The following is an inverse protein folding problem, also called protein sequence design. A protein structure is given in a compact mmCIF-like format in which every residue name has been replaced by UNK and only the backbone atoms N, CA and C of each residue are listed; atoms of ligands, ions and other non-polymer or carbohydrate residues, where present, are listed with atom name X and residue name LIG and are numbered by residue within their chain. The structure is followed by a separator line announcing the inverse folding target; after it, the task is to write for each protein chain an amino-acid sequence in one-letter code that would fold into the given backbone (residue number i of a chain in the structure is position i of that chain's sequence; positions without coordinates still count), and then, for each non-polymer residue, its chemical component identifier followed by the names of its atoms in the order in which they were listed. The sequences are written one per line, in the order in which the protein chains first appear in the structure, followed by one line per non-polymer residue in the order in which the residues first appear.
data_IF_194584078675
#
_entry.id   IF_194584078675
#
_cell.length_a   1.000
_cell.length_b   1.000
_cell.length_c   1.000
_cell.angle_alpha   90.00
_cell.angle_beta   90.00
_cell.angle_gamma   90.00
#
_symmetry.space_group_name_H-M   'P 1'
#
loop_
_entity.id
_entity.type
_entity.pdbx_description
1 polymer ?
#
# COMPACT_ATOMS: atom_id res chain seq x y z
N UNK A 1 1.88 15.03 15.69
CA UNK A 1 2.21 14.21 14.52
C UNK A 1 1.07 15.12 13.30
N UNK A 2 1.20 16.51 14.07
CA UNK A 2 0.37 17.40 13.06
C UNK A 2 0.95 18.20 11.87
N UNK A 3 1.60 17.15 11.61
CA UNK A 3 2.01 17.58 10.27
C UNK A 3 1.89 16.70 8.94
N UNK A 4 1.29 15.98 9.15
CA UNK A 4 0.68 14.92 8.38
C UNK A 4 -0.59 15.22 8.34
N UNK A 5 -1.71 15.05 7.23
CA UNK A 5 -3.14 15.06 7.33
C UNK A 5 -3.63 14.46 7.44
N UNK A 6 -4.74 14.69 8.06
CA UNK A 6 -6.08 13.73 8.32
C UNK A 6 -6.62 12.98 7.07
N UNK A 7 -6.53 11.98 6.82
CA UNK A 7 -6.95 11.16 6.00
C UNK A 7 -8.33 10.53 5.26
N UNK A 8 -8.48 10.47 4.50
CA UNK A 8 -10.06 9.91 3.96
C UNK A 8 -10.15 8.22 3.95
N UNK A 9 -9.69 7.78 5.34
CA UNK A 9 -9.52 6.59 5.59
C UNK A 9 -9.57 6.39 7.18
N UNK A 10 -10.51 5.09 7.62
CA UNK A 10 -10.62 5.22 9.05
C UNK A 10 -9.50 5.77 10.23
N UNK A 11 -9.54 6.30 11.13
CA UNK A 11 -8.44 6.68 12.03
C UNK A 11 -7.71 5.00 12.52
N UNK A 12 -6.36 5.49 12.35
CA UNK A 12 -5.84 4.24 12.84
C UNK A 12 -4.85 4.86 14.52
N UNK A 13 -4.70 3.90 14.76
CA UNK A 13 -3.83 4.19 16.33
C UNK A 13 -2.47 3.75 15.87
N UNK A 14 -1.83 4.86 15.12
CA UNK A 14 -0.54 4.65 14.89
C UNK A 14 0.66 4.63 16.17
N UNK A 15 1.48 3.99 16.44
CA UNK A 15 2.54 4.31 17.43
C UNK A 15 3.79 4.73 16.65
N UNK A 16 4.22 5.74 17.07
CA UNK A 16 4.83 7.02 17.01
C UNK A 16 6.23 7.00 18.09
N UNK A 17 7.16 7.25 17.11
CA UNK A 17 8.54 7.74 18.46
C UNK A 17 9.28 9.13 17.41
N UNK A 18 10.54 9.45 18.11
CA UNK A 18 10.63 10.37 17.86
C UNK A 18 12.31 10.00 18.28
N UNK A 19 13.28 9.87 17.07
CA UNK A 19 14.49 9.46 17.42
C UNK A 19 15.76 10.02 16.58
N UNK A 20 16.83 10.53 17.47
CA UNK A 20 18.17 11.06 16.52
C UNK A 20 17.12 12.27 15.58
N UNK A 21 16.40 13.37 16.36
CA UNK A 21 15.80 14.12 15.37
C UNK A 21 15.11 13.42 14.01
N UNK A 22 14.31 12.39 14.21
CA UNK A 22 13.84 11.66 12.69
C UNK A 22 12.62 11.17 13.38
N UNK A 23 11.37 11.01 12.65
CA UNK A 23 10.03 10.36 13.30
C UNK A 23 9.99 9.17 12.80
N UNK A 24 9.52 8.14 13.77
CA UNK A 24 9.47 7.02 13.17
C UNK A 24 8.02 6.44 13.84
N UNK A 25 7.63 5.14 12.77
CA UNK A 25 6.29 4.55 13.24
C UNK A 25 6.53 3.18 13.14
N UNK A 26 5.53 2.71 14.18
CA UNK A 26 5.88 1.18 14.26
C UNK A 26 5.43 0.42 13.02
N UNK A 27 5.68 -0.81 12.27
CA UNK A 27 4.99 -1.63 11.66
C UNK A 27 4.87 -2.69 12.74
N UNK A 28 3.33 -3.13 13.22
CA UNK A 28 3.41 -4.31 13.57
C UNK A 28 3.03 -5.53 13.19
N UNK A 29 2.91 -5.45 11.87
CA UNK A 29 2.78 -6.35 10.85
C UNK A 29 4.96 -7.21 10.76
N UNK A 30 5.65 -6.55 10.91
CA UNK A 30 6.77 -6.70 10.78
C UNK A 30 7.51 -6.92 11.53
N UNK A 31 7.11 -5.99 12.59
CA UNK A 31 7.78 -6.10 14.00
C UNK A 31 9.01 -4.99 14.14
N UNK A 32 9.09 -4.24 13.50
CA UNK A 32 10.01 -2.74 13.10
C UNK A 32 9.59 -1.56 13.33
N UNK A 33 10.52 -0.12 13.37
CA UNK A 33 10.34 1.07 13.10
C UNK A 33 10.81 1.19 11.72
N UNK A 34 9.97 1.89 11.40
CA UNK A 34 9.95 2.34 10.17
C UNK A 34 10.23 4.22 10.12
N UNK A 35 10.82 5.02 9.25
CA UNK A 35 10.95 6.03 8.77
C UNK A 35 9.68 6.81 8.21
N UNK A 36 9.07 7.63 9.51
CA UNK A 36 7.70 7.99 8.88
C UNK A 36 7.98 9.45 8.23
N UNK A 37 8.00 8.54 6.86
CA UNK A 37 7.62 9.70 5.32
C UNK A 37 5.79 10.10 5.36
N UNK A 38 5.87 10.86 4.25
CA UNK A 38 4.52 11.16 3.50
C UNK A 38 4.14 10.35 3.08
N UNK A 39 4.58 9.29 2.34
CA UNK A 39 4.20 8.37 1.59
C UNK A 39 3.86 6.89 2.60
N UNK A 40 4.75 6.60 3.86
CA UNK A 40 4.13 5.91 4.69
C UNK A 40 3.19 6.18 5.82
N UNK A 41 3.11 7.44 6.21
CA UNK A 41 1.84 8.04 6.55
C UNK A 41 0.82 7.24 5.65
N UNK A 42 0.63 7.44 4.48
CA UNK A 42 -0.70 6.83 3.71
C UNK A 42 -0.20 5.08 4.12
N UNK A 43 0.26 4.48 3.97
CA UNK A 43 0.47 3.57 3.91
C UNK A 43 0.22 2.45 5.01
N UNK A 44 0.27 3.17 6.54
CA UNK A 44 0.28 2.87 7.43
C UNK A 44 -1.48 2.85 7.50
N UNK A 45 -1.90 3.68 7.02
CA UNK A 45 -3.32 4.15 7.19
C UNK A 45 -4.00 3.43 6.61
N UNK A 46 -3.26 2.36 5.04
CA UNK A 46 -4.23 1.41 4.17
C UNK A 46 -4.21 0.50 5.14
N UNK A 47 -2.81 0.03 5.19
CA UNK A 47 -2.69 -1.50 6.13
C UNK A 47 -3.56 -1.40 7.33
N UNK A 48 -3.78 -0.43 8.05
CA UNK A 48 -4.89 -0.36 9.37
C UNK A 48 -5.85 -0.77 8.82
N UNK A 49 -6.59 0.09 7.69
CA UNK A 49 -7.74 -0.43 7.16
C UNK A 49 -7.77 -1.83 6.78
N UNK A 50 -6.91 -2.09 6.51
CA UNK A 50 -7.19 -3.71 5.62
C UNK A 50 -7.32 -4.74 7.18
N UNK A 51 -6.12 -4.52 8.14
CA UNK A 51 -6.31 -4.87 8.82
C UNK A 51 -7.39 -4.98 9.83
N UNK A 52 -7.66 -3.90 10.34
CA UNK A 52 -8.63 -3.28 11.73
C UNK A 52 -10.04 -3.56 11.10
N UNK A 53 -10.46 -2.90 9.69
CA UNK A 53 -11.84 -2.43 9.10
C UNK A 53 -12.06 -3.40 8.35
N UNK A 54 -11.47 -4.19 7.34
CA UNK A 54 -11.99 -5.24 6.01
C UNK A 54 -11.51 -6.68 7.29
N UNK A 55 -10.27 -6.80 8.32
CA UNK A 55 -10.33 -8.52 8.92
C UNK A 55 -9.27 -9.01 7.68
N UNK A 56 -8.36 -8.55 6.91
CA UNK A 56 -7.58 -9.09 6.30
C UNK A 56 -6.38 -9.71 7.10
N UNK A 57 -6.17 -11.12 7.10
CA UNK A 57 -5.32 -11.60 8.23
C UNK A 57 -3.45 -11.01 8.23
N UNK A 58 -2.86 -10.57 8.80
CA UNK A 58 -1.82 -10.66 9.04
C UNK A 58 -1.25 -11.20 7.77
N UNK A 59 -0.85 -12.26 7.60
CA UNK A 59 -0.14 -13.12 6.62
C UNK A 59 -0.21 -13.27 5.61
N UNK A 60 -1.83 -12.26 4.97
CA UNK A 60 -2.12 -11.81 4.11
C UNK A 60 -1.99 -10.95 3.35
N UNK A 61 -1.23 -9.63 4.50
CA UNK A 61 -1.23 -7.99 3.80
C UNK A 61 0.83 -8.37 3.47
N UNK A 62 0.67 -8.33 2.23
CA UNK A 62 2.46 -8.34 2.05
C UNK A 62 2.95 -6.94 1.44
N UNK A 63 3.84 -6.59 2.21
CA UNK A 63 4.16 -5.03 1.94
C UNK A 63 5.48 -5.18 1.15
N UNK A 64 5.99 -4.03 0.67
CA UNK A 64 7.20 -4.12 -0.33
C UNK A 64 7.03 -5.41 -0.98
N UNK A 65 6.47 -5.57 -1.77
CA UNK A 65 6.26 -7.25 -2.53
C UNK A 65 7.09 -7.01 -3.59
N UNK A 66 8.54 -8.05 -3.62
CA UNK A 66 9.30 -8.21 -5.17
C UNK A 66 9.07 -8.61 -5.46
N UNK A 67 8.97 -8.17 -7.05
CA UNK A 67 9.17 -9.22 -8.13
C UNK A 67 9.86 -8.88 -9.34
N UNK A 68 9.84 -9.40 -10.34
CA UNK A 68 11.12 -8.93 -11.20
C UNK A 68 10.13 -8.44 -12.50
N UNK A 69 10.94 -7.22 -13.06
CA UNK A 69 9.65 -7.06 -14.59
C UNK A 69 10.73 -6.57 -15.38
N UNK A 70 10.95 -7.20 -16.49
CA UNK A 70 11.79 -7.06 -17.84
C UNK A 70 13.40 -6.90 -17.04
N UNK A 71 13.40 -7.72 -16.42
CA UNK A 71 15.00 -7.88 -16.02
C UNK A 71 15.19 -7.27 -14.43
N UNK A 72 14.61 -6.16 -14.30
CA UNK A 72 14.71 -5.29 -13.32
C UNK A 72 13.61 -5.45 -11.96
N UNK A 73 14.27 -5.90 -10.68
CA UNK A 73 13.74 -6.19 -9.66
C UNK A 73 12.70 -4.67 -9.43
N UNK A 74 11.48 -4.65 -8.74
CA UNK A 74 10.60 -3.97 -8.33
C UNK A 74 9.78 -4.31 -6.98
N UNK A 75 9.34 -3.85 -6.73
CA UNK A 75 8.59 -3.48 -5.49
C UNK A 75 7.13 -2.66 -5.65
N UNK A 76 6.02 -3.44 -5.15
CA UNK A 76 4.99 -3.09 -4.90
C UNK A 76 4.44 -2.74 -3.46
N UNK A 77 3.50 -1.69 -3.32
CA UNK A 77 3.87 -1.26 -1.75
C UNK A 77 3.08 -2.24 -1.51
N UNK A 78 2.02 -2.76 -1.34
CA UNK A 78 0.98 -3.50 -0.77
C UNK A 78 0.90 -4.41 -1.68
N UNK A 79 0.84 -5.94 -1.40
CA UNK A 79 -0.17 -6.78 -1.85
C UNK A 79 -1.13 -7.81 -1.47
N UNK A 80 -2.38 -7.86 -1.21
CA UNK A 80 -3.13 -8.40 -0.69
C UNK A 80 -3.25 -9.65 -1.10
N UNK A 81 -3.11 -10.99 -0.89
CA UNK A 81 -3.04 -12.47 -0.78
C UNK A 81 -4.37 -13.10 -0.56
N UNK A 82 -5.08 -13.90 -1.30
CA UNK A 82 -6.18 -14.85 -0.96
C UNK A 82 -5.38 -16.70 -0.44
N UNK A 83 -6.36 -16.88 -0.62
CA UNK A 83 -6.08 -19.06 -0.80
C UNK A 83 -4.99 -19.28 -1.56
N UNK A 84 -4.06 -20.05 -0.81
CA UNK A 84 -2.98 -20.21 -1.72
C UNK A 84 -1.94 -19.42 -2.15
N UNK A 85 -1.88 -17.95 -1.50
CA UNK A 85 -1.14 -17.38 -1.49
C UNK A 85 -1.20 -16.36 -3.19
N UNK A 86 -2.51 -16.44 -3.67
CA UNK A 86 -2.87 -15.65 -5.06
C UNK A 86 -3.20 -14.64 -4.44
N UNK A 87 -2.64 -13.24 -5.67
CA UNK A 87 -2.69 -12.05 -5.27
C UNK A 87 -3.91 -11.74 -6.22
N UNK A 88 -4.25 -10.99 -4.56
CA UNK A 88 -5.99 -10.61 -4.84
C UNK A 88 -6.01 -9.05 -5.12
N UNK A 89 -5.22 -7.98 -4.35
CA UNK A 89 -5.30 -6.94 -4.82
C UNK A 89 -3.92 -6.38 -4.70
N UNK A 90 -3.50 -5.55 -6.08
CA UNK A 90 -2.12 -4.89 -5.64
C UNK A 90 -2.58 -3.71 -5.15
N UNK A 91 -1.62 -3.27 -4.24
CA UNK A 91 -2.12 -1.54 -3.55
C UNK A 91 -0.73 -0.65 -4.05
N UNK A 92 -0.99 0.52 -4.76
CA UNK A 92 -0.11 1.66 -5.03
C UNK A 92 -0.19 2.94 -3.78
N UNK A 93 0.77 3.34 -2.87
CA UNK A 93 0.27 4.31 -2.11
C UNK A 93 1.19 5.67 -2.75
N UNK A 94 0.61 6.43 -2.68
CA UNK A 94 1.51 8.15 -2.71
C UNK A 94 1.17 9.08 -1.65
N UNK A 95 2.32 9.91 -1.69
CA UNK A 95 2.11 10.75 -0.39
C UNK A 95 0.87 11.46 -0.78
N UNK A 96 -0.07 12.57 0.76
CA UNK A 96 -1.29 12.94 0.34
C UNK A 96 -1.31 14.16 -0.42
N UNK A 97 -0.29 14.62 -0.57
CA UNK A 97 0.20 15.76 -1.68
C UNK A 97 0.18 15.61 -3.19
N UNK A 98 0.29 14.31 -3.64
CA UNK A 98 0.73 13.84 -4.85
C UNK A 98 -0.39 13.17 -5.10
N UNK A 99 -0.90 13.75 -6.40
CA UNK A 99 -1.73 13.57 -7.33
C UNK A 99 -2.30 12.01 -8.10
N UNK A 100 -2.97 11.53 -7.99
CA UNK A 100 -3.05 10.25 -8.52
C UNK A 100 -3.59 10.35 -9.52
N UNK A 101 -2.50 9.99 -11.42
CA UNK A 101 -2.62 10.65 -12.40
C UNK A 101 -2.37 9.08 -13.58
N UNK A 102 -2.79 9.30 -14.58
CA UNK A 102 -2.74 8.42 -15.63
C UNK A 102 -1.51 7.35 -15.51
N UNK A 103 -0.28 8.16 -15.24
CA UNK A 103 1.23 7.59 -14.69
C UNK A 103 0.93 6.69 -13.55
N UNK A 104 0.38 6.89 -12.76
CA UNK A 104 0.31 5.96 -11.45
C UNK A 104 -0.20 4.90 -11.97
N UNK A 105 -1.39 5.23 -12.35
CA UNK A 105 -2.56 4.08 -13.25
C UNK A 105 -1.39 2.86 -13.99
N UNK A 106 -0.53 3.75 -14.90
CA UNK A 106 0.10 2.96 -16.06
C UNK A 106 1.18 2.11 -15.25
N UNK A 107 1.80 2.54 -14.19
CA UNK A 107 2.83 2.09 -13.61
C UNK A 107 1.80 0.59 -12.56
N UNK A 108 1.41 0.94 -12.59
CA UNK A 108 0.58 -0.33 -11.17
C UNK A 108 -0.05 -1.31 -12.06
N UNK A 109 -0.65 -0.64 -13.92
CA UNK A 109 -1.09 -1.66 -14.80
C UNK A 109 0.32 -2.73 -15.32
N UNK A 110 1.53 -2.07 -15.43
CA UNK A 110 2.37 -2.78 -15.74
C UNK A 110 3.10 -3.49 -15.04
N UNK A 111 3.36 -3.47 -13.29
CA UNK A 111 3.57 -4.38 -12.36
C UNK A 111 2.26 -5.31 -12.22
N UNK A 112 1.46 -4.91 -12.28
CA UNK A 112 0.00 -5.99 -12.43
C UNK A 112 0.14 -7.30 -13.53
N UNK A 113 1.08 -6.86 -14.35
CA UNK A 113 1.41 -7.59 -15.21
C UNK A 113 2.28 -8.92 -14.59
N UNK A 114 2.77 -8.75 -13.80
CA UNK A 114 3.47 -9.73 -13.15
C UNK A 114 2.68 -10.42 -12.03
N UNK A 115 2.30 -9.49 -11.39
CA UNK A 115 1.30 -9.63 -9.46
C UNK A 115 0.61 -10.57 -10.22
N UNK A 116 -0.08 -10.13 -11.30
CA UNK A 116 -1.80 -10.95 -11.44
C UNK A 116 -2.77 -10.66 -10.01
N UNK A 117 -2.60 -9.55 -9.45
CA UNK A 117 -3.73 -9.65 -8.45
C UNK A 117 -5.33 -9.31 -9.39
N UNK A 118 -6.41 -9.37 -8.94
CA UNK A 118 -7.54 -9.33 -9.38
C UNK A 118 -8.43 -7.63 -9.37
N UNK A 119 -7.37 -6.87 -8.31
CA UNK A 119 -8.04 -5.40 -8.48
C UNK A 119 -6.69 -4.70 -8.02
N UNK A 120 -7.07 -3.96 -8.57
CA UNK A 120 -5.93 -2.78 -8.19
C UNK A 120 -6.37 -1.58 -7.27
N UNK A 121 -5.32 -0.69 -6.27
CA UNK A 121 -6.01 0.22 -5.74
C UNK A 121 -4.90 0.87 -5.71
N UNK A 122 -5.76 2.35 -6.44
CA UNK A 122 -4.17 3.16 -5.85
C UNK A 122 -4.55 4.68 -5.16
N UNK A 123 -3.86 4.73 -4.28
CA UNK A 123 -4.39 6.18 -3.33
C UNK A 123 -2.97 6.81 -2.69
N UNK A 124 -3.67 8.02 -2.92
CA UNK A 124 -2.84 8.87 -1.84
C UNK A 124 -3.35 9.22 -0.36
N UNK A 125 -4.45 8.50 0.17
CA UNK A 125 -4.74 8.55 1.35
C UNK A 125 -6.42 9.55 1.48
N UNK A 126 -6.42 10.26 0.89
CA UNK A 126 -7.31 11.71 0.45
C UNK A 126 -8.42 11.15 -0.76
N UNK A 127 -7.77 10.65 -2.24
CA UNK A 127 -8.30 9.94 -2.74
C UNK A 127 -8.01 8.71 -3.67
N UNK A 128 -9.13 7.40 -3.37
CA UNK A 128 -8.94 6.27 -3.92
C UNK A 128 -9.25 5.87 -4.69
N UNK A 129 -9.14 5.19 -5.94
CA UNK A 129 -9.34 4.67 -6.89
C UNK A 129 -8.82 3.03 -6.90
N UNK A 130 -10.47 2.25 -7.68
CA UNK A 130 -9.97 1.05 -7.45
C UNK A 130 -10.42 0.60 -8.71
N UNK A 131 -9.95 -0.41 -9.21
CA UNK A 131 -9.72 -0.93 -10.93
C UNK A 131 -10.08 -2.72 -10.43
N UNK A 132 -10.84 -3.19 -11.52
CA UNK A 132 -10.87 -4.47 -11.77
C UNK A 132 -9.92 -4.88 -12.69
N UNK A 133 -9.13 -5.55 -12.39
CA UNK A 133 -7.96 -6.37 -13.30
C UNK A 133 -8.81 -7.08 -14.66
N UNK A 134 -8.50 -6.78 -15.73
CA UNK A 134 -9.48 -7.87 -16.80
C UNK A 134 -8.26 -8.86 -16.54
N UNK A 135 -8.70 -10.29 -16.95
CA UNK A 135 -7.70 -11.26 -17.08
C UNK A 135 -7.35 -11.40 -18.77
N UNK A 136 -7.42 -10.44 -19.74
CA UNK A 136 -7.95 -11.08 -21.00
C UNK A 136 -8.68 -11.61 -21.67
N UNK A 137 -9.86 -12.33 -20.85
CA UNK A 137 -10.80 -12.08 -21.76
C UNK A 137 -12.15 -11.34 -21.58
N UNK A 138 -12.45 -10.20 -21.24
CA UNK A 138 -13.19 -9.06 -21.31
C UNK A 138 -13.63 -8.41 -22.65
#
# INVERSE_FOLDING_TARGET
MDRYPALNLPPSRLRAAHRHGEERVWDGLRGCWLLLTPEEWVRRHVIGWLSDCIGIPAVNIIQEYQFSLGGTRQRADIVVTGRGQQAVMLVECKAADVAIDQCVLDQAVRYNSVVRARYIMLTNGLRHYFFAAGDGTT
#
